data_IF_215498039564
#
_entry.id   IF_215498039564
#
_cell.length_a   1.000
_cell.length_b   1.000
_cell.length_c   1.000
_cell.angle_alpha   90.00
_cell.angle_beta   90.00
_cell.angle_gamma   90.00
#
_symmetry.space_group_name_H-M   'P 1'
#
loop_
_entity.id
_entity.type
_entity.pdbx_description
1 polymer ?
#
# COMPACT_ATOMS: atom_id res chain seq x y z
N UNK A 1 -8.16 1.33 -17.83
CA UNK A 1 -6.60 0.61 -18.33
C UNK A 1 -5.51 1.55 -17.44
N UNK A 2 -4.72 0.90 -16.64
CA UNK A 2 -3.37 1.88 -16.72
C UNK A 2 -2.52 2.27 -17.65
N UNK A 3 -2.14 3.38 -17.68
CA UNK A 3 -1.05 3.38 -19.08
C UNK A 3 0.07 3.05 -18.59
N UNK A 4 0.32 2.38 -19.84
CA UNK A 4 1.31 1.65 -19.68
C UNK A 4 2.87 2.22 -20.14
N UNK A 5 3.58 3.23 -19.14
CA UNK A 5 5.00 3.94 -19.26
C UNK A 5 6.28 3.49 -20.19
N UNK A 6 6.89 3.76 -21.21
CA UNK A 6 7.09 3.42 -22.00
C UNK A 6 8.65 4.34 -21.69
N UNK A 7 9.84 4.25 -20.84
CA UNK A 7 10.92 4.86 -20.61
C UNK A 7 12.07 4.13 -21.69
N UNK A 8 12.80 4.99 -22.51
CA UNK A 8 14.04 4.34 -22.89
C UNK A 8 13.72 2.84 -23.78
N UNK A 9 12.20 2.74 -24.11
CA UNK A 9 11.93 1.45 -24.72
C UNK A 9 11.47 0.60 -24.18
N UNK A 10 11.91 0.14 -23.13
CA UNK A 10 11.25 -0.45 -21.93
C UNK A 10 9.53 -0.14 -21.10
N UNK A 11 9.11 -1.02 -21.31
CA UNK A 11 7.92 -1.09 -20.73
C UNK A 11 8.24 -1.06 -18.98
N UNK A 12 7.47 -0.35 -17.92
CA UNK A 12 7.86 0.14 -16.42
C UNK A 12 6.16 -0.36 -16.00
N UNK A 13 6.45 -0.87 -15.33
CA UNK A 13 5.27 -1.63 -13.85
C UNK A 13 5.91 -0.66 -12.46
N UNK A 14 5.05 0.08 -12.14
CA UNK A 14 5.06 0.49 -10.75
C UNK A 14 4.64 -0.06 -9.95
N UNK A 15 5.29 -0.40 -8.74
CA UNK A 15 4.46 -1.26 -7.79
C UNK A 15 5.22 -0.46 -6.24
N UNK A 16 4.42 0.16 -5.33
CA UNK A 16 4.76 0.23 -4.04
C UNK A 16 3.68 -0.32 -2.73
N UNK A 17 5.05 -0.49 -1.91
CA UNK A 17 3.66 -0.40 -0.63
C UNK A 17 4.08 -0.79 0.52
N UNK A 18 2.89 -1.08 1.32
CA UNK A 18 3.87 -1.95 3.09
C UNK A 18 3.77 -3.06 3.47
N UNK A 19 4.15 -4.24 3.57
CA UNK A 19 4.40 -5.44 3.84
C UNK A 19 4.54 -5.42 5.53
N UNK A 20 3.67 -6.60 6.15
CA UNK A 20 4.40 -6.86 7.05
C UNK A 20 3.95 -5.96 8.61
N UNK A 21 2.72 -5.60 8.39
CA UNK A 21 1.91 -4.34 9.25
C UNK A 21 1.07 -5.72 10.19
N UNK A 22 1.04 -5.77 11.10
CA UNK A 22 0.27 -6.59 12.16
C UNK A 22 -0.66 -5.86 12.71
N UNK A 23 -1.63 -6.32 12.29
CA UNK A 23 -2.99 -5.69 12.62
C UNK A 23 -4.08 -6.93 14.04
N UNK A 24 -4.29 -6.00 14.65
CA UNK A 24 -5.07 -7.05 15.99
C UNK A 24 -6.20 -5.97 16.08
N UNK A 25 -7.43 -6.86 15.90
CA UNK A 25 -8.99 -6.13 16.51
C UNK A 25 -9.83 -6.97 17.38
N UNK A 26 -10.07 -6.53 18.56
CA UNK A 26 -10.81 -6.73 19.42
C UNK A 26 -12.16 -6.61 19.49
N UNK A 27 -13.56 -7.36 19.56
CA UNK A 27 -14.74 -7.20 19.60
C UNK A 27 -14.90 -7.27 21.19
N UNK A 28 -15.82 -6.64 21.77
CA UNK A 28 -16.69 -6.97 23.26
C UNK A 28 -18.03 -7.12 22.85
N UNK A 29 -18.55 -7.86 23.34
CA UNK A 29 -20.25 -8.19 23.46
C UNK A 29 -20.44 -7.40 25.32
N UNK A 30 -21.70 -7.25 24.46
CA UNK A 30 -22.54 -6.50 25.99
C UNK A 30 -22.77 -7.64 27.23
N UNK A 31 -22.41 -8.78 26.98
CA UNK A 31 -22.19 -9.79 28.17
C UNK A 31 -20.79 -10.06 28.40
N UNK A 32 -19.79 -9.18 28.03
CA UNK A 32 -18.56 -9.31 28.75
C UNK A 32 -17.81 -10.28 28.02
N UNK A 33 -17.93 -11.02 26.88
CA UNK A 33 -17.21 -11.71 26.33
C UNK A 33 -15.87 -11.11 25.44
N UNK A 34 -14.97 -11.22 24.95
CA UNK A 34 -13.66 -10.92 23.95
C UNK A 34 -13.48 -11.34 22.96
N UNK A 35 -13.59 -11.34 21.52
CA UNK A 35 -12.92 -11.96 20.70
C UNK A 35 -11.96 -11.39 20.10
N UNK A 36 -10.75 -11.63 19.80
CA UNK A 36 -9.74 -10.94 19.07
C UNK A 36 -9.11 -12.01 17.65
N UNK A 37 -8.84 -11.16 16.82
CA UNK A 37 -8.51 -11.75 15.76
C UNK A 37 -7.05 -10.74 15.36
N UNK A 38 -6.03 -11.46 15.00
CA UNK A 38 -4.67 -10.75 14.36
C UNK A 38 -4.50 -11.53 13.35
N UNK A 39 -4.03 -10.34 12.09
CA UNK A 39 -3.28 -10.52 10.83
C UNK A 39 -2.10 -9.98 10.78
N UNK A 40 -1.86 -10.42 9.71
CA UNK A 40 -0.30 -9.65 9.06
C UNK A 40 -0.79 -9.57 7.63
N UNK A 41 -0.60 -7.83 7.41
CA UNK A 41 -1.43 -7.75 6.50
C UNK A 41 -0.02 -6.42 5.52
N UNK A 42 -0.40 -6.60 3.85
CA UNK A 42 0.71 -6.71 2.97
C UNK A 42 -0.42 -5.76 1.72
N UNK A 43 0.19 -4.58 1.80
CA UNK A 43 -0.69 -3.69 0.79
C UNK A 43 0.17 -3.27 -0.51
N UNK A 44 -0.07 -3.36 -1.64
CA UNK A 44 0.43 -2.98 -2.83
C UNK A 44 -0.29 -2.24 -4.21
N UNK A 45 -0.05 -0.82 -4.38
CA UNK A 45 -0.68 -0.24 -5.45
C UNK A 45 -0.01 -0.20 -6.45
N UNK A 46 -1.00 -0.25 -8.34
CA UNK A 46 0.25 -0.57 -8.67
C UNK A 46 -0.23 1.58 -9.19
N UNK A 47 0.77 1.66 -9.36
CA UNK A 47 0.75 3.04 -9.48
C UNK A 47 1.10 3.94 -10.81
N UNK A 48 0.61 5.04 -11.48
CA UNK A 48 1.22 5.87 -12.71
C UNK A 48 2.28 6.75 -11.78
N UNK A 49 3.65 6.55 -11.65
CA UNK A 49 4.42 7.47 -10.60
C UNK A 49 5.63 7.19 -11.03
N UNK A 50 5.96 7.24 -12.50
CA UNK A 50 7.38 7.25 -13.30
C UNK A 50 8.54 7.75 -12.51
N UNK A 51 8.02 8.83 -12.75
CA UNK A 51 8.85 10.53 -11.95
C UNK A 51 9.01 10.24 -10.97
N UNK A 52 8.71 9.22 -9.86
CA UNK A 52 9.30 9.33 -8.77
C UNK A 52 10.86 8.40 -8.52
N UNK A 53 11.07 7.39 -9.84
CA UNK A 53 11.94 6.89 -10.44
C UNK A 53 13.05 7.64 -10.97
N UNK A 54 12.87 8.34 -11.96
CA UNK A 54 13.70 9.17 -12.70
C UNK A 54 13.95 10.74 -12.21
N UNK A 55 12.87 10.94 -11.30
CA UNK A 55 12.94 12.83 -11.17
C UNK A 55 12.65 13.25 -10.21
N UNK A 56 13.04 11.83 -8.95
CA UNK A 56 12.46 12.60 -7.47
C UNK A 56 11.55 13.10 -6.90
N UNK A 57 10.41 12.80 -8.17
CA UNK A 57 9.66 13.47 -7.74
C UNK A 57 8.22 12.41 -7.42
N UNK A 58 7.97 12.94 -6.47
CA UNK A 58 6.89 12.37 -4.76
C UNK A 58 5.28 12.71 -5.11
N UNK A 59 4.94 13.37 -6.17
CA UNK A 59 3.87 13.92 -6.02
C UNK A 59 2.28 13.05 -6.48
N UNK A 60 2.81 11.73 -6.91
CA UNK A 60 1.93 10.60 -7.11
C UNK A 60 2.31 8.88 -6.31
N UNK A 61 3.15 9.98 -5.12
CA UNK A 61 3.51 8.76 -4.61
C UNK A 61 2.32 8.92 -3.22
N UNK A 62 1.72 7.77 -2.75
CA UNK A 62 1.14 7.77 -1.58
C UNK A 62 1.97 6.77 -0.74
N UNK A 63 3.08 8.13 0.21
CA UNK A 63 3.73 6.98 1.43
C UNK A 63 3.16 6.09 1.96
N UNK A 64 4.38 5.09 1.98
CA UNK A 64 3.25 3.73 2.15
C UNK A 64 3.37 3.89 3.90
N UNK A 65 4.03 4.68 4.67
CA UNK A 65 3.44 5.41 6.02
C UNK A 65 1.90 5.48 6.00
N UNK A 66 1.54 6.18 5.42
CA UNK A 66 -0.10 6.60 5.06
C UNK A 66 -0.95 5.08 4.58
N UNK A 67 -0.58 4.68 3.56
CA UNK A 67 -1.15 3.10 3.82
C UNK A 67 -1.20 1.90 4.74
N UNK A 68 -0.17 2.18 5.41
CA UNK A 68 -0.30 1.56 6.95
C UNK A 68 -1.25 2.20 7.90
N UNK A 69 -1.55 3.08 7.54
CA UNK A 69 -2.16 4.23 8.78
C UNK A 69 -3.92 3.84 8.37
N UNK A 70 -3.82 3.47 7.11
CA UNK A 70 -5.08 3.60 6.22
C UNK A 70 -6.05 1.58 6.92
#
# INVERSE_FOLDING_TARGET
MAKQEVVEGFKFEQRHGKERVRVARVWKTRQGQHFIVEWRVGITLFSDCVNSYLRDDNSDIVATDTMKNT
#
